data_IF_396934925158
#
_entry.id   IF_396934925158
#
_cell.length_a   1.000
_cell.length_b   1.000
_cell.length_c   1.000
_cell.angle_alpha   90.00
_cell.angle_beta   90.00
_cell.angle_gamma   90.00
#
_symmetry.space_group_name_H-M   'P 1'
#
loop_
_entity.id
_entity.type
_entity.pdbx_description
1 polymer ?
#
# COMPACT_ATOMS: atom_id res chain seq x y z
N UNK A 1 -18.19 -13.76 44.39
CA UNK A 1 -16.89 -13.62 43.90
C UNK A 1 -17.19 -14.20 42.70
N UNK A 2 -16.69 -13.67 41.86
CA UNK A 2 -16.03 -14.13 40.45
C UNK A 2 -16.82 -15.05 39.18
N UNK A 3 -17.31 -13.96 38.27
CA UNK A 3 -17.10 -14.14 37.00
C UNK A 3 -16.32 -15.12 36.80
N UNK A 4 -16.18 -15.71 35.57
CA UNK A 4 -16.35 -16.42 34.46
C UNK A 4 -16.74 -16.31 33.39
N UNK A 5 -17.24 -14.87 31.92
CA UNK A 5 -17.39 -15.63 30.96
C UNK A 5 -16.23 -15.32 30.30
N UNK A 6 -16.27 -17.08 29.01
CA UNK A 6 -15.45 -17.37 28.15
C UNK A 6 -16.09 -17.11 27.25
N UNK A 7 -15.81 -15.74 26.49
CA UNK A 7 -15.52 -15.24 25.51
C UNK A 7 -14.97 -16.73 23.86
N UNK A 8 -15.64 -17.35 23.43
CA UNK A 8 -15.10 -17.76 22.31
C UNK A 8 -14.50 -17.03 21.31
N UNK A 9 -13.24 -16.93 20.44
CA UNK A 9 -13.11 -15.89 19.99
C UNK A 9 -13.27 -17.18 19.22
N UNK A 10 -13.93 -16.28 17.03
CA UNK A 10 -14.17 -17.26 15.99
C UNK A 10 -12.89 -17.79 15.75
N UNK A 11 -12.70 -19.12 15.03
CA UNK A 11 -11.71 -19.66 14.46
C UNK A 11 -11.00 -18.67 13.52
N UNK A 12 -9.91 -18.27 13.42
CA UNK A 12 -9.10 -18.09 12.76
C UNK A 12 -9.05 -19.08 11.07
N UNK A 13 -9.55 -18.02 9.91
CA UNK A 13 -9.36 -18.77 8.43
C UNK A 13 -8.22 -19.61 8.61
N UNK A 14 -8.21 -20.67 8.90
CA UNK A 14 -7.17 -21.86 8.58
C UNK A 14 -6.38 -21.58 7.35
N UNK A 15 -5.29 -20.91 7.23
CA UNK A 15 -3.97 -21.16 6.26
C UNK A 15 -3.97 -23.06 5.71
N UNK A 16 -4.32 -22.69 5.09
CA UNK A 16 -4.47 -24.23 4.28
C UNK A 16 -2.92 -24.76 4.08
N UNK A 17 -2.62 -26.43 4.84
CA UNK A 17 -1.33 -26.55 5.17
C UNK A 17 -0.48 -26.94 3.40
N UNK A 18 0.44 -26.09 3.27
CA UNK A 18 1.68 -26.01 1.97
C UNK A 18 1.31 -27.56 1.39
N UNK A 19 1.44 -28.79 1.81
CA UNK A 19 1.23 -29.99 1.38
C UNK A 19 -0.45 -30.32 1.22
N UNK A 20 -1.45 -29.66 1.40
CA UNK A 20 -2.92 -29.38 1.08
C UNK A 20 -2.58 -28.93 -0.19
N UNK A 21 -1.96 -27.73 -0.61
CA UNK A 21 -2.28 -26.92 -1.77
C UNK A 21 -1.22 -27.44 -2.53
N UNK A 22 -0.24 -28.17 -2.07
CA UNK A 22 0.49 -29.50 -3.50
C UNK A 22 -0.46 -30.53 -3.83
N UNK A 23 -1.15 -30.77 -3.18
CA UNK A 23 -1.99 -32.28 -3.33
C UNK A 23 -2.98 -31.89 -4.26
N UNK A 24 -3.83 -30.99 -4.34
CA UNK A 24 -4.15 -30.09 -5.58
C UNK A 24 -4.34 -30.12 -6.59
N UNK A 25 -2.80 -29.92 -7.08
CA UNK A 25 -2.42 -30.37 -8.40
C UNK A 25 -2.07 -31.51 -9.20
N UNK A 26 -2.95 -31.71 -10.22
CA UNK A 26 -2.51 -33.00 -11.14
C UNK A 26 -2.25 -32.82 -12.54
N UNK A 27 -1.40 -33.09 -12.70
CA UNK A 27 -0.25 -32.98 -13.40
C UNK A 27 -0.51 -34.19 -14.72
N UNK A 28 -0.95 -34.29 -15.55
CA UNK A 28 -1.61 -35.70 -16.59
C UNK A 28 -0.22 -35.72 -17.13
N UNK A 29 -0.23 -37.09 -17.95
CA UNK A 29 1.20 -37.36 -18.98
C UNK A 29 0.09 -36.78 -19.91
N UNK A 30 1.35 -36.31 -21.20
CA UNK A 30 0.92 -35.86 -22.35
C UNK A 30 -0.22 -37.08 -23.20
N UNK A 31 -1.45 -36.74 -23.63
CA UNK A 31 -2.21 -37.80 -24.26
C UNK A 31 -1.11 -37.75 -25.75
N UNK A 32 -1.17 -38.96 -25.85
CA UNK A 32 -0.18 -39.54 -27.28
C UNK A 32 1.01 -39.85 -27.07
N UNK A 33 1.49 -39.74 -25.93
CA UNK A 33 3.21 -40.07 -25.17
C UNK A 33 3.38 -40.99 -25.98
N UNK A 34 4.63 -41.56 -26.92
CA UNK A 34 5.25 -42.56 -27.36
C UNK A 34 5.65 -43.76 -26.03
N UNK A 35 5.42 -45.07 -26.52
CA UNK A 35 5.81 -46.04 -25.34
C UNK A 35 6.89 -45.84 -24.60
N UNK A 36 8.05 -45.66 -25.49
CA UNK A 36 8.94 -45.84 -25.36
C UNK A 36 9.36 -44.41 -23.96
N UNK A 37 8.80 -43.78 -24.29
CA UNK A 37 9.37 -42.72 -23.60
C UNK A 37 8.08 -42.13 -22.08
N UNK A 38 7.27 -43.02 -22.22
CA UNK A 38 6.81 -43.04 -20.67
C UNK A 38 6.93 -42.86 -19.14
N UNK A 39 8.14 -44.01 -19.18
CA UNK A 39 8.93 -44.52 -18.04
C UNK A 39 9.75 -42.98 -17.68
N UNK A 40 10.42 -42.51 -18.48
CA UNK A 40 11.20 -41.27 -18.48
C UNK A 40 10.56 -39.94 -18.27
N UNK A 41 9.22 -39.92 -18.94
CA UNK A 41 8.08 -38.56 -18.71
C UNK A 41 6.98 -39.21 -17.04
N UNK A 42 7.26 -40.20 -16.85
CA UNK A 42 6.68 -40.41 -15.27
C UNK A 42 7.88 -40.01 -14.09
N UNK A 43 9.24 -40.66 -14.72
CA UNK A 43 9.89 -40.37 -13.72
C UNK A 43 9.91 -38.59 -13.52
N UNK A 44 10.24 -37.84 -14.43
CA UNK A 44 10.41 -36.31 -14.35
C UNK A 44 9.11 -35.59 -13.92
N UNK A 45 7.74 -36.37 -14.17
CA UNK A 45 6.57 -36.43 -13.13
C UNK A 45 6.33 -36.17 -12.06
N UNK A 46 7.30 -37.39 -11.38
CA UNK A 46 7.26 -37.18 -9.91
C UNK A 46 7.69 -36.66 -9.35
N UNK A 47 9.07 -36.05 -10.06
CA UNK A 47 10.16 -34.88 -9.24
C UNK A 47 9.54 -34.06 -9.56
N UNK A 48 8.75 -33.18 -9.94
CA UNK A 48 7.64 -32.08 -10.05
C UNK A 48 7.14 -32.13 -9.11
N UNK A 49 6.12 -33.08 -9.02
CA UNK A 49 5.19 -33.46 -7.72
C UNK A 49 5.90 -33.41 -6.26
N UNK A 50 7.25 -33.58 -6.31
CA UNK A 50 8.15 -34.19 -4.72
C UNK A 50 8.70 -32.14 -4.70
N UNK A 51 8.77 -31.64 -5.72
CA UNK A 51 9.27 -30.12 -5.49
C UNK A 51 8.25 -29.19 -4.83
N UNK A 52 6.52 -29.52 -5.79
CA UNK A 52 5.66 -28.69 -5.45
C UNK A 52 5.12 -27.91 -4.22
N UNK A 53 5.65 -28.79 -2.65
CA UNK A 53 5.31 -28.02 -1.89
C UNK A 53 6.45 -26.82 -1.49
N UNK A 54 7.34 -27.36 -1.96
CA UNK A 54 8.71 -26.24 -1.76
C UNK A 54 8.17 -24.93 -2.44
N UNK A 55 8.23 -24.81 -3.73
CA UNK A 55 7.78 -24.28 -5.31
C UNK A 55 6.55 -23.14 -4.60
N UNK A 56 5.48 -23.71 -4.11
CA UNK A 56 4.28 -22.85 -3.48
C UNK A 56 4.54 -22.21 -2.08
N UNK A 57 5.23 -22.98 -1.56
CA UNK A 57 6.20 -21.94 -0.59
C UNK A 57 6.21 -20.20 -0.15
N UNK A 58 5.01 -19.52 -0.24
CA UNK A 58 5.35 -17.98 -0.59
C UNK A 58 6.15 -17.23 0.44
N UNK A 59 6.65 -18.11 1.82
CA UNK A 59 7.53 -17.53 2.66
C UNK A 59 9.00 -17.78 2.12
N UNK A 60 9.49 -18.16 1.06
CA UNK A 60 10.78 -18.42 0.91
C UNK A 60 11.00 -17.48 -0.76
N UNK A 61 11.62 -16.60 -0.83
CA UNK A 61 11.91 -15.78 -1.31
C UNK A 61 12.79 -16.87 -2.82
N UNK A 62 12.34 -16.50 -3.70
CA UNK A 62 12.47 -17.47 -4.91
C UNK A 62 13.93 -17.72 -5.27
N UNK A 63 14.96 -16.65 -4.82
CA UNK A 63 16.30 -16.84 -5.11
C UNK A 63 16.74 -17.49 -3.98
N UNK A 64 16.23 -17.32 -2.63
CA UNK A 64 16.78 -18.77 -1.57
C UNK A 64 16.53 -19.84 -1.96
N UNK A 65 15.43 -20.31 -3.02
CA UNK A 65 14.84 -21.82 -2.97
C UNK A 65 16.05 -22.08 -4.16
N UNK A 66 16.07 -21.31 -5.43
CA UNK A 66 17.78 -21.61 -6.07
C UNK A 66 18.78 -22.08 -5.87
N UNK A 67 19.21 -20.94 -4.58
CA UNK A 67 20.53 -21.16 -4.51
C UNK A 67 20.38 -22.37 -3.00
N UNK A 68 19.29 -22.34 -2.29
CA UNK A 68 19.26 -23.63 -1.01
C UNK A 68 19.12 -24.86 -1.68
N UNK A 69 18.12 -24.89 -3.14
CA UNK A 69 18.18 -26.78 -3.71
C UNK A 69 18.73 -26.78 -4.81
N UNK A 70 20.11 -27.44 -4.48
CA UNK A 70 20.90 -28.14 -6.00
C UNK A 70 20.07 -28.53 -7.06
N UNK A 71 19.12 -29.21 -6.58
CA UNK A 71 18.21 -30.05 -8.07
C UNK A 71 17.18 -29.04 -8.31
N UNK A 72 16.95 -27.69 -8.33
CA UNK A 72 16.06 -26.76 -8.95
C UNK A 72 17.07 -26.08 -9.72
N UNK A 73 18.47 -26.15 -9.67
CA UNK A 73 19.34 -25.36 -10.28
C UNK A 73 19.81 -26.99 -11.67
N UNK A 74 18.71 -26.44 -12.97
CA UNK A 74 19.05 -27.33 -13.88
C UNK A 74 17.72 -28.08 -14.36
N UNK A 75 16.78 -28.15 -13.47
CA UNK A 75 15.32 -29.12 -13.46
C UNK A 75 14.43 -27.54 -13.76
N UNK A 76 14.99 -26.83 -13.34
CA UNK A 76 13.87 -25.56 -13.70
C UNK A 76 14.58 -24.32 -14.10
N UNK A 77 14.17 -23.36 -14.95
CA UNK A 77 14.47 -21.91 -15.61
C UNK A 77 13.49 -21.10 -14.70
N UNK A 78 14.33 -20.00 -14.39
CA UNK A 78 13.81 -18.73 -13.38
C UNK A 78 12.95 -18.24 -14.96
N UNK A 79 12.06 -17.41 -14.86
CA UNK A 79 11.87 -16.35 -15.91
C UNK A 79 11.91 -15.24 -15.06
N UNK A 80 12.89 -14.58 -15.11
CA UNK A 80 12.75 -12.71 -14.67
C UNK A 80 11.88 -11.85 -15.57
N UNK A 81 10.22 -11.63 -15.58
CA UNK A 81 9.91 -11.04 -15.39
C UNK A 81 9.88 -9.94 -14.85
N UNK A 82 10.72 -9.22 -14.81
CA UNK A 82 10.95 -7.88 -13.30
C UNK A 82 9.31 -6.98 -14.46
N UNK A 83 8.84 -7.36 -14.84
CA UNK A 83 7.35 -6.19 -15.29
C UNK A 83 6.26 -6.92 -14.25
N UNK A 84 6.37 -8.12 -14.15
CA UNK A 84 5.88 -8.84 -12.89
C UNK A 84 5.49 -8.71 -11.49
N UNK A 85 6.92 -8.54 -10.71
CA UNK A 85 7.67 -7.66 -9.96
C UNK A 85 7.45 -5.79 -9.78
N UNK A 86 7.03 -5.33 -11.01
CA UNK A 86 7.14 -3.39 -10.93
C UNK A 86 5.39 -4.04 -10.77
N UNK A 87 4.47 -4.37 -11.78
CA UNK A 87 3.31 -4.97 -11.31
C UNK A 87 2.88 -4.82 -9.74
N UNK A 88 3.25 -5.87 -9.67
CA UNK A 88 3.06 -6.22 -7.82
C UNK A 88 3.34 -5.26 -7.22
N UNK A 89 4.48 -4.09 -6.87
CA UNK A 89 4.85 -3.17 -6.48
C UNK A 89 3.59 -2.27 -6.29
N UNK A 90 3.67 -1.92 -7.97
CA UNK A 90 2.69 -0.57 -8.39
C UNK A 90 1.06 -0.99 -7.79
N UNK A 91 0.61 -2.10 -8.03
CA UNK A 91 -0.25 -2.51 -7.51
C UNK A 91 -0.80 -3.02 -6.30
N UNK A 92 0.11 -2.69 -5.62
CA UNK A 92 0.36 -2.90 -3.93
C UNK A 92 0.04 -1.58 -3.36
N UNK A 93 1.24 -0.97 -3.87
CA UNK A 93 1.37 0.91 -3.65
C UNK A 93 -0.17 1.57 -4.31
N UNK A 94 -0.66 1.04 -5.30
CA UNK A 94 -2.08 1.63 -5.38
C UNK A 94 -3.24 1.75 -4.47
N UNK A 95 -3.23 0.50 -4.52
CA UNK A 95 -4.32 -0.28 -3.54
C UNK A 95 -4.42 0.61 -1.98
N UNK A 96 -2.96 0.67 -1.52
CA UNK A 96 -2.67 1.16 -0.44
C UNK A 96 -3.18 3.10 -0.84
N UNK A 97 -2.47 3.75 -1.53
CA UNK A 97 -3.04 5.04 -2.14
C UNK A 97 -4.57 5.04 -1.83
N UNK A 98 -5.39 4.29 -2.76
CA UNK A 98 -6.74 3.95 -2.68
C UNK A 98 -7.31 3.75 -1.70
N UNK A 99 -6.73 2.93 -0.39
CA UNK A 99 -7.36 2.92 1.03
C UNK A 99 -7.29 4.38 1.75
N UNK A 100 -5.96 4.95 1.15
CA UNK A 100 -5.49 6.57 1.98
C UNK A 100 -6.39 7.25 1.34
N UNK A 101 -6.49 7.49 0.35
CA UNK A 101 -7.38 8.46 -0.30
C UNK A 101 -8.99 8.07 -0.39
N UNK A 102 -9.20 7.36 -0.02
CA UNK A 102 -10.96 6.45 -0.11
C UNK A 102 -10.69 6.81 -1.95
N UNK A 103 -10.52 6.39 -2.56
CA UNK A 103 -11.08 6.94 -3.98
C UNK A 103 -11.15 8.47 -4.06
N UNK A 104 -10.79 9.34 -3.46
CA UNK A 104 -10.69 10.62 -4.10
C UNK A 104 -9.59 10.99 -4.77
N UNK A 105 -9.62 11.60 -5.80
CA UNK A 105 -8.30 12.46 -6.60
C UNK A 105 -8.99 13.52 -7.10
N UNK A 106 -9.37 14.05 -6.12
CA UNK A 106 -9.68 15.84 -6.00
C UNK A 106 -8.82 16.67 -5.46
N UNK A 107 -8.10 17.68 -6.29
CA UNK A 107 -6.86 18.82 -5.59
C UNK A 107 -7.23 19.03 -4.06
N UNK A 108 -8.43 19.18 -3.79
CA UNK A 108 -8.48 19.64 -2.35
C UNK A 108 -8.31 18.38 -1.55
N UNK A 109 -8.55 17.60 -1.35
CA UNK A 109 -8.61 16.11 -0.82
C UNK A 109 -7.32 15.99 -0.69
N UNK A 110 -6.81 15.72 -1.85
CA UNK A 110 -5.02 15.45 -2.14
C UNK A 110 -4.42 16.25 -1.18
N UNK A 111 -4.35 17.63 -1.14
CA UNK A 111 -3.83 18.82 -0.29
C UNK A 111 -3.90 18.13 1.30
N UNK A 112 -5.32 18.12 1.59
CA UNK A 112 -5.77 17.56 2.76
C UNK A 112 -4.72 16.66 3.29
N UNK A 113 -5.17 15.67 2.65
CA UNK A 113 -3.83 14.25 2.90
C UNK A 113 -2.58 14.85 2.49
N UNK A 114 -1.93 15.35 1.96
CA UNK A 114 -0.68 15.67 1.94
C UNK A 114 -0.18 16.88 2.83
N UNK A 115 -0.52 17.83 3.03
CA UNK A 115 -0.79 18.98 4.46
C UNK A 115 -0.85 18.33 5.83
N UNK A 116 -2.06 17.04 5.99
CA UNK A 116 -1.42 16.11 7.00
C UNK A 116 -0.32 15.11 7.60
N UNK A 117 0.11 14.95 6.40
CA UNK A 117 1.49 13.85 6.13
C UNK A 117 2.80 14.84 6.34
N UNK A 118 2.63 15.87 5.89
CA UNK A 118 3.51 17.15 5.70
C UNK A 118 3.78 17.94 7.53
N UNK A 119 3.20 17.33 7.92
CA UNK A 119 2.13 18.12 9.42
C UNK A 119 3.05 16.86 11.01
N UNK A 120 3.19 15.90 10.07
CA UNK A 120 3.36 14.36 10.72
C UNK A 120 1.84 14.10 11.67
N UNK A 121 0.68 14.29 11.08
CA UNK A 121 -0.63 14.03 11.50
C UNK A 121 -0.62 12.82 10.25
N UNK A 122 -1.65 12.46 11.46
CA UNK A 122 -2.41 11.20 9.92
C UNK A 122 -2.93 11.25 9.34
N UNK A 123 -2.78 10.88 7.95
CA UNK A 123 -3.29 11.20 6.95
C UNK A 123 -5.05 11.03 6.43
N UNK A 124 -5.50 12.16 5.91
CA UNK A 124 -7.24 12.49 6.02
C UNK A 124 -7.33 12.40 5.21
N UNK A 125 -8.22 12.89 3.76
CA UNK A 125 -8.58 13.10 2.67
C UNK A 125 -9.87 14.49 3.67
N UNK A 126 -10.91 14.50 4.64
CA UNK A 126 -11.51 15.78 5.39
C UNK A 126 -11.04 15.85 6.78
N UNK A 127 -10.97 17.35 7.11
CA UNK A 127 -10.79 18.09 7.89
C UNK A 127 -11.89 18.10 8.47
N UNK A 128 -12.44 18.69 9.87
CA UNK A 128 -13.19 19.42 10.43
C UNK A 128 -12.67 20.66 10.81
N UNK A 129 -13.30 21.98 10.67
CA UNK A 129 -13.00 23.29 11.27
C UNK A 129 -11.81 23.29 12.60
N UNK A 130 -12.47 22.50 13.41
CA UNK A 130 -11.71 22.27 14.36
C UNK A 130 -10.12 21.50 14.17
N UNK A 131 -10.05 20.53 13.50
CA UNK A 131 -9.27 19.81 12.94
C UNK A 131 -8.22 20.33 12.11
N UNK A 132 -9.01 21.19 11.16
CA UNK A 132 -7.82 21.99 10.19
C UNK A 132 -7.27 23.15 11.41
N UNK A 133 -7.74 23.84 12.80
CA UNK A 133 -7.22 24.64 13.17
C UNK A 133 -5.91 23.77 14.17
N UNK A 134 -6.60 22.82 14.58
CA UNK A 134 -5.36 21.83 15.16
C UNK A 134 -4.01 21.65 14.34
N UNK A 135 -4.46 21.21 13.08
CA UNK A 135 -3.30 21.01 12.04
C UNK A 135 -2.37 22.44 11.85
N UNK A 136 -2.74 23.68 11.55
CA UNK A 136 -2.44 24.65 12.01
C UNK A 136 -1.54 25.09 13.10
N UNK A 137 -2.14 24.72 14.16
CA UNK A 137 -1.36 24.99 15.47
C UNK A 137 -0.55 23.79 15.33
N UNK A 138 -0.36 22.60 14.95
CA UNK A 138 1.00 21.59 14.83
C UNK A 138 2.14 22.12 13.76
N UNK A 139 1.50 22.70 13.00
CA UNK A 139 2.32 23.62 11.75
C UNK A 139 3.34 24.55 12.19
N UNK A 140 2.61 24.90 13.32
CA UNK A 140 3.44 26.37 13.50
C UNK A 140 4.43 26.04 15.19
N UNK A 141 3.81 24.70 15.85
CA UNK A 141 4.53 24.44 17.20
C UNK A 141 5.98 23.58 16.45
N UNK A 142 6.13 22.40 15.18
CA UNK A 142 6.38 21.51 14.62
C UNK A 142 7.51 21.74 13.57
N UNK A 143 7.08 22.89 12.83
CA UNK A 143 7.60 22.85 11.38
C UNK A 143 6.43 22.27 10.50
N UNK A 144 6.60 22.82 9.22
CA UNK A 144 5.83 21.85 8.13
C UNK A 144 7.28 21.41 7.69
N UNK A 145 6.65 20.16 7.04
CA UNK A 145 8.39 19.06 6.30
C UNK A 145 7.83 18.36 5.49
N UNK A 146 7.82 19.34 3.86
CA UNK A 146 7.10 19.29 2.78
C UNK A 146 7.73 18.47 1.50
N UNK A 147 9.02 17.48 2.23
CA UNK A 147 9.61 16.56 1.83
C UNK A 147 8.98 15.18 2.24
N UNK A 148 8.16 15.04 3.35
CA UNK A 148 7.14 13.73 3.86
C UNK A 148 6.70 13.84 2.81
N UNK A 149 5.81 14.82 2.79
CA UNK A 149 4.67 14.45 1.77
C UNK A 149 5.25 14.29 -0.03
N UNK A 150 6.10 14.14 -0.06
CA UNK A 150 7.20 14.67 -1.71
C UNK A 150 7.37 12.72 -1.64
N UNK A 151 7.65 12.21 -0.52
CA UNK A 151 8.18 11.02 -0.35
C UNK A 151 7.18 9.70 -0.01
N UNK A 152 5.65 9.91 0.59
CA UNK A 152 4.69 9.86 0.53
C UNK A 152 4.44 9.64 -0.92
N UNK A 153 3.95 10.78 -2.00
CA UNK A 153 3.83 10.25 -3.22
C UNK A 153 4.43 9.46 -3.58
N UNK A 154 5.75 9.56 -4.22
CA UNK A 154 6.27 8.48 -4.54
C UNK A 154 6.13 7.35 -4.16
N UNK A 155 6.08 6.67 -2.60
CA UNK A 155 6.42 5.48 -2.27
C UNK A 155 4.71 4.71 -2.53
N UNK A 156 3.67 5.93 -2.73
CA UNK A 156 2.75 5.33 -2.06
C UNK A 156 1.14 5.46 -3.56
N UNK A 157 1.55 6.84 -4.33
CA UNK A 157 0.69 7.02 -5.46
C UNK A 157 1.25 5.80 -6.84
N UNK A 158 -0.32 5.77 -7.53
CA UNK A 158 -0.02 5.31 -9.15
C UNK A 158 1.74 6.28 -9.43
N UNK A 159 1.94 5.56 -10.11
CA UNK A 159 3.66 5.92 -10.25
C UNK A 159 2.74 6.76 -12.12
N UNK A 160 1.66 6.57 -12.44
CA UNK A 160 1.56 7.78 -13.55
C UNK A 160 0.87 9.06 -13.09
N UNK A 161 0.88 8.71 -11.96
CA UNK A 161 -0.14 10.08 -11.56
C UNK A 161 0.95 10.62 -10.38
N UNK A 162 2.55 10.10 -9.68
CA UNK A 162 3.51 10.63 -9.24
C UNK A 162 3.70 12.29 -9.67
N UNK A 163 4.15 12.84 -10.49
CA UNK A 163 4.83 13.82 -11.05
C UNK A 163 3.49 14.64 -11.09
N UNK A 164 2.69 14.55 -11.53
CA UNK A 164 1.16 15.11 -11.22
C UNK A 164 0.94 15.79 -10.00
N UNK A 165 1.16 15.02 -9.09
CA UNK A 165 0.53 15.21 -7.86
C UNK A 165 1.84 16.01 -7.20
N UNK A 166 3.09 15.61 -7.56
CA UNK A 166 4.46 16.03 -6.76
C UNK A 166 3.99 17.80 -7.27
N UNK A 167 3.86 18.03 -8.47
CA UNK A 167 3.54 19.64 -8.89
C UNK A 167 2.45 20.35 -8.05
N UNK A 168 1.34 19.53 -8.32
CA UNK A 168 0.35 20.23 -7.35
C UNK A 168 0.99 20.63 -5.74
N UNK A 169 1.75 19.51 -5.26
CA UNK A 169 1.94 19.49 -3.58
C UNK A 169 2.99 20.76 -3.94
N UNK A 170 3.90 21.00 -4.53
CA UNK A 170 4.95 22.10 -4.85
C UNK A 170 4.39 23.55 -4.69
N UNK A 171 2.75 23.53 -5.85
CA UNK A 171 2.73 24.64 -6.46
C UNK A 171 1.97 25.22 -4.81
N UNK A 172 1.19 24.73 -4.34
CA UNK A 172 0.46 24.95 -2.38
C UNK A 172 1.65 24.96 -1.41
N UNK A 173 2.56 24.58 -1.48
CA UNK A 173 4.10 24.85 -0.70
C UNK A 173 4.22 26.26 -0.82
N UNK A 174 4.52 26.34 -2.20
CA UNK A 174 4.94 27.72 -2.91
C UNK A 174 4.37 28.99 -2.33
N UNK A 175 2.88 28.75 -2.24
CA UNK A 175 1.83 29.32 -2.32
C UNK A 175 1.46 29.30 -0.56
N UNK A 176 1.20 28.76 0.21
CA UNK A 176 1.00 28.69 1.49
C UNK A 176 1.74 28.56 2.70
N UNK A 177 2.68 27.99 2.36
CA UNK A 177 4.00 27.92 3.64
C UNK A 177 3.76 28.93 4.22
N UNK A 178 4.14 30.65 3.71
CA UNK A 178 4.15 31.78 4.41
C UNK A 178 3.01 32.03 5.46
N UNK A 179 1.97 31.47 4.89
CA UNK A 179 0.50 31.95 5.35
C UNK A 179 0.21 30.95 6.95
N UNK A 180 0.77 29.67 6.73
CA UNK A 180 0.75 28.50 7.41
C UNK A 180 1.83 28.35 8.75
N UNK A 181 2.87 29.15 8.17
CA UNK A 181 4.11 29.27 9.76
C UNK A 181 4.08 30.06 10.16
N UNK A 182 3.58 31.45 9.49
CA UNK A 182 3.15 32.42 10.35
C UNK A 182 2.87 32.75 11.85
N UNK A 183 3.87 33.33 12.84
CA UNK A 183 3.52 33.44 13.92
C UNK A 183 2.25 34.78 14.35
N UNK A 184 2.28 35.97 13.44
CA UNK A 184 1.74 37.33 13.37
C UNK A 184 0.36 36.93 13.25
N UNK A 185 -0.58 35.76 12.91
CA UNK A 185 -1.77 35.66 13.19
C UNK A 185 -2.41 34.61 14.19
N UNK A 186 -2.49 35.82 15.31
CA UNK A 186 -2.86 34.27 16.71
C UNK A 186 -4.20 33.95 16.57
N UNK A 187 -5.40 34.26 15.98
CA UNK A 187 -6.33 33.90 15.44
C UNK A 187 -6.95 33.09 14.40
N UNK A 188 -5.46 32.68 14.04
CA UNK A 188 -5.62 31.54 12.54
C UNK A 188 -6.14 32.11 11.33
N UNK A 189 -6.78 33.25 11.17
CA UNK A 189 -7.62 33.67 10.74
C UNK A 189 -7.18 33.61 9.12
N UNK A 190 -6.29 34.01 8.54
CA UNK A 190 -5.44 33.60 7.38
C UNK A 190 -5.15 32.32 6.98
N UNK A 191 -4.77 31.51 7.95
CA UNK A 191 -4.66 29.63 7.62
C UNK A 191 -5.65 29.76 7.34
N UNK A 192 -6.73 29.47 8.66
CA UNK A 192 -7.91 28.48 8.26
C UNK A 192 -8.55 29.12 7.03
N UNK A 193 -8.93 30.91 6.15
CA UNK A 193 -9.05 30.66 5.11
C UNK A 193 -8.35 30.35 4.18
N UNK A 194 -7.34 30.07 3.90
CA UNK A 194 -6.12 29.32 3.09
C UNK A 194 -6.96 27.91 3.28
N UNK A 195 -7.24 27.38 3.97
CA UNK A 195 -7.46 25.85 4.20
C UNK A 195 -8.80 25.43 3.81
N UNK A 196 -9.65 26.72 3.88
CA UNK A 196 -11.05 26.09 2.89
C UNK A 196 -11.00 26.47 2.08
N UNK A 197 -10.15 27.19 1.34
CA UNK A 197 -10.41 27.44 -0.26
C UNK A 197 -9.45 26.36 -0.93
N UNK A 198 -8.02 25.76 -0.59
CA UNK A 198 -7.55 24.72 -0.82
C UNK A 198 -7.60 23.46 -0.19
N UNK A 199 -8.03 22.89 0.98
CA UNK A 199 -8.34 22.09 1.27
C UNK A 199 -10.05 21.79 1.64
N UNK A 200 -10.14 20.21 1.81
CA UNK A 200 -10.99 19.67 1.77
C UNK A 200 -11.67 19.45 3.18
N UNK A 201 -11.96 21.10 3.72
CA UNK A 201 -12.66 21.26 4.57
C UNK A 201 -14.44 21.42 5.39
N UNK A 202 -14.52 20.55 6.00
CA UNK A 202 -16.11 20.71 6.16
C UNK A 202 -16.55 21.83 7.11
N UNK A 203 -17.14 22.67 6.69
CA UNK A 203 -17.99 23.96 7.30
C UNK A 203 -18.24 23.26 8.96
N UNK A 204 -18.53 24.43 9.82
CA UNK A 204 -18.99 24.15 10.97
C UNK A 204 -20.45 24.02 10.62
N UNK A 205 -21.00 22.70 11.37
CA UNK A 205 -22.38 23.05 11.78
C UNK A 205 -22.89 24.11 12.61
N UNK A 206 -23.15 25.37 12.56
CA UNK A 206 -23.33 26.23 13.35
C UNK A 206 -23.19 27.71 12.47
N UNK A 207 -24.44 27.90 12.37
CA UNK A 207 -24.15 29.72 12.52
C UNK A 207 -25.71 29.79 11.17
N UNK A 208 -26.98 30.65 11.73
CA UNK A 208 -28.13 31.05 11.28
C UNK A 208 -28.07 31.68 10.14
N UNK A 209 -29.31 31.64 9.57
CA UNK A 209 -29.91 32.72 8.44
C UNK A 209 -30.61 33.66 9.07
#
# INVERSE_FOLDING_TARGET
MRRQAGGGNPPAKGKKSLATRAAGVTMALPPQLPQAFVGVVEAVRQSILADLPRILDGSVPVRKLFDQTPAFIGRYFWIEDGLSEVDHHDRSASEAWHQLTGGHSDDSSLLTLLLGVAAGAAPKTLLTEKGAASLVRKIRKSGLQPDLARAFIRDHAPLANQDDYADLWEGFVEEAQATLCSDHDYELKDALALLRRECNVKPSSGGPG
#
